data_IF_200477442250
#
_entry.id   IF_200477442250
#
_cell.length_a   1.000
_cell.length_b   1.000
_cell.length_c   1.000
_cell.angle_alpha   90.00
_cell.angle_beta   90.00
_cell.angle_gamma   90.00
#
_symmetry.space_group_name_H-M   'P 1'
#
loop_
_entity.id
_entity.type
_entity.pdbx_description
1 polymer ?
#
# COMPACT_ATOMS: atom_id res chain seq x y z
N UNK A 1 -25.41 -2.86 -24.82
CA UNK A 1 -26.02 -4.41 -25.58
C UNK A 1 -24.94 -5.25 -25.60
N UNK A 2 -25.61 -6.79 -24.97
CA UNK A 2 -24.61 -7.91 -25.04
C UNK A 2 -24.62 -8.34 -26.57
N UNK A 3 -23.23 -9.02 -27.04
CA UNK A 3 -23.38 -9.33 -28.56
C UNK A 3 -24.58 -10.99 -28.73
N UNK A 4 -24.53 -11.98 -27.63
CA UNK A 4 -25.85 -12.69 -27.92
C UNK A 4 -26.87 -12.28 -27.62
N UNK A 5 -27.58 -11.53 -26.86
CA UNK A 5 -28.63 -10.52 -26.97
C UNK A 5 -29.51 -9.96 -28.30
N UNK A 6 -27.97 -9.01 -28.76
CA UNK A 6 -28.44 -7.97 -29.98
C UNK A 6 -28.98 -9.14 -31.26
N UNK A 7 -27.91 -10.51 -30.86
CA UNK A 7 -28.05 -11.59 -31.99
C UNK A 7 -29.61 -12.18 -31.81
N UNK A 8 -29.86 -12.92 -30.68
CA UNK A 8 -31.55 -12.97 -30.51
C UNK A 8 -32.22 -12.33 -30.87
N UNK A 9 -32.04 -10.65 -30.56
CA UNK A 9 -33.28 -9.74 -31.05
C UNK A 9 -33.18 -9.75 -32.38
N UNK A 10 -32.42 -9.09 -33.40
CA UNK A 10 -32.48 -9.00 -34.92
C UNK A 10 -31.98 -10.49 -35.29
N UNK A 11 -32.03 -11.69 -35.43
CA UNK A 11 -31.68 -12.71 -35.78
C UNK A 11 -30.40 -12.80 -36.95
N UNK A 12 -29.69 -11.52 -37.36
CA UNK A 12 -28.82 -11.97 -38.35
C UNK A 12 -27.57 -11.17 -37.88
N UNK A 13 -26.04 -11.66 -38.16
CA UNK A 13 -24.71 -11.25 -37.65
C UNK A 13 -24.54 -9.97 -38.03
N UNK A 14 -25.06 -8.92 -39.35
CA UNK A 14 -24.82 -7.64 -39.83
C UNK A 14 -25.76 -6.81 -38.65
N UNK A 15 -27.05 -7.18 -38.22
CA UNK A 15 -28.19 -6.30 -37.54
C UNK A 15 -26.92 -6.19 -36.03
N UNK A 16 -26.93 -7.23 -35.48
CA UNK A 16 -26.15 -7.43 -34.31
C UNK A 16 -24.89 -6.34 -33.95
N UNK A 17 -24.02 -6.55 -35.18
CA UNK A 17 -22.71 -5.82 -35.33
C UNK A 17 -23.21 -4.68 -35.53
N UNK A 18 -24.41 -3.89 -35.97
CA UNK A 18 -24.38 -2.56 -36.03
C UNK A 18 -25.10 -1.79 -34.54
N UNK A 19 -25.81 -2.74 -33.70
CA UNK A 19 -26.20 -2.29 -32.93
C UNK A 19 -24.96 -2.29 -31.69
N UNK A 20 -24.21 -3.28 -31.91
CA UNK A 20 -22.88 -3.19 -30.65
C UNK A 20 -21.59 -2.73 -31.32
N UNK A 21 -21.86 -2.55 -32.41
CA UNK A 21 -20.71 -1.55 -32.92
C UNK A 21 -19.18 -2.27 -33.02
N UNK A 22 -19.26 -3.67 -33.67
CA UNK A 22 -18.60 -4.69 -34.24
C UNK A 22 -18.64 -5.15 -35.29
N UNK A 23 -18.04 -6.01 -35.79
CA UNK A 23 -18.24 -6.98 -36.93
C UNK A 23 -18.79 -8.11 -37.05
N UNK A 24 -19.74 -7.91 -38.05
CA UNK A 24 -20.43 -9.18 -38.23
C UNK A 24 -19.39 -10.49 -37.70
N UNK A 25 -18.26 -10.45 -38.63
CA UNK A 25 -17.41 -11.72 -38.63
C UNK A 25 -17.22 -12.44 -37.12
N UNK A 26 -16.90 -11.27 -35.76
CA UNK A 26 -16.97 -11.61 -34.65
C UNK A 26 -18.25 -11.63 -34.07
N UNK A 27 -19.74 -11.47 -34.25
CA UNK A 27 -20.70 -11.80 -34.38
C UNK A 27 -20.66 -13.40 -34.36
N UNK A 28 -20.56 -13.34 -35.37
CA UNK A 28 -20.49 -15.07 -36.08
C UNK A 28 -19.73 -16.03 -34.92
N UNK A 29 -18.35 -15.63 -35.01
CA UNK A 29 -17.60 -15.82 -33.93
C UNK A 29 -17.87 -16.50 -32.45
N UNK A 30 -18.33 -15.33 -31.80
CA UNK A 30 -18.70 -15.05 -30.89
C UNK A 30 -20.12 -16.10 -30.48
N UNK A 31 -20.80 -16.27 -31.42
CA UNK A 31 -22.16 -17.03 -31.49
C UNK A 31 -21.89 -18.28 -31.82
N UNK A 32 -21.19 -18.50 -32.49
CA UNK A 32 -20.77 -20.26 -32.86
C UNK A 32 -20.23 -20.79 -31.65
N UNK A 33 -19.22 -19.62 -31.23
CA UNK A 33 -18.80 -20.17 -29.95
C UNK A 33 -19.78 -20.29 -28.73
N UNK A 34 -20.43 -19.70 -28.65
CA UNK A 34 -21.86 -19.69 -27.33
C UNK A 34 -22.75 -21.28 -27.75
N UNK A 35 -22.87 -21.27 -29.15
CA UNK A 35 -23.47 -22.35 -29.87
C UNK A 35 -22.85 -23.91 -29.30
N UNK A 36 -21.17 -23.81 -29.45
CA UNK A 36 -20.60 -25.17 -29.12
C UNK A 36 -20.18 -25.34 -27.71
N UNK A 37 -20.59 -24.54 -26.85
CA UNK A 37 -20.72 -24.21 -25.23
C UNK A 37 -19.20 -24.32 -25.21
N UNK A 38 -18.07 -24.07 -26.04
CA UNK A 38 -16.74 -23.83 -26.17
C UNK A 38 -16.53 -22.46 -25.00
N UNK A 39 -16.07 -22.54 -23.92
CA UNK A 39 -15.63 -21.66 -22.83
C UNK A 39 -14.44 -20.91 -23.73
N UNK A 40 -14.21 -19.81 -23.77
CA UNK A 40 -13.00 -18.96 -24.38
C UNK A 40 -11.65 -19.56 -24.23
N UNK A 41 -10.88 -20.02 -24.83
CA UNK A 41 -9.65 -21.32 -24.25
C UNK A 41 -8.65 -19.88 -24.06
N UNK A 42 -8.49 -19.97 -22.48
CA UNK A 42 -7.92 -19.05 -21.68
C UNK A 42 -6.39 -18.99 -22.12
N UNK A 43 -6.25 -17.58 -22.28
CA UNK A 43 -4.81 -16.78 -23.17
C UNK A 43 -4.02 -18.16 -22.33
N UNK A 44 -3.33 -18.63 -23.22
CA UNK A 44 -2.01 -19.83 -23.14
C UNK A 44 -1.01 -18.60 -22.04
N UNK A 45 -0.72 -18.56 -20.87
CA UNK A 45 0.23 -17.71 -20.56
C UNK A 45 1.20 -18.23 -21.59
N UNK A 46 2.07 -17.24 -21.82
CA UNK A 46 3.38 -17.02 -22.60
C UNK A 46 4.40 -17.32 -21.27
N UNK A 47 4.96 -18.53 -21.38
CA UNK A 47 6.67 -18.22 -20.51
C UNK A 47 6.91 -16.91 -20.89
N UNK A 48 7.51 -16.59 -19.88
CA UNK A 48 8.36 -15.18 -19.58
C UNK A 48 9.25 -16.24 -19.32
N UNK A 49 10.75 -15.15 -20.15
CA UNK A 49 12.24 -15.60 -20.29
C UNK A 49 13.11 -15.27 -18.88
N UNK A 50 12.37 -14.96 -17.61
CA UNK A 50 12.47 -14.76 -16.36
C UNK A 50 12.14 -15.84 -15.25
N UNK A 51 11.14 -16.50 -16.29
CA UNK A 51 10.16 -17.79 -15.26
C UNK A 51 11.16 -18.67 -14.47
N UNK A 52 12.30 -19.00 -14.99
CA UNK A 52 13.51 -19.90 -14.66
C UNK A 52 14.17 -19.03 -13.39
N UNK A 53 14.07 -18.00 -13.20
CA UNK A 53 14.74 -17.19 -12.48
C UNK A 53 13.99 -17.15 -11.22
N UNK A 54 12.93 -16.41 -11.32
CA UNK A 54 11.62 -16.11 -10.26
C UNK A 54 11.63 -16.21 -9.03
N UNK A 55 11.49 -17.33 -9.15
CA UNK A 55 11.83 -18.22 -7.27
C UNK A 55 13.01 -17.55 -6.47
N UNK A 56 14.80 -17.97 -7.35
CA UNK A 56 15.78 -17.42 -7.13
C UNK A 56 15.86 -15.97 -6.35
N UNK A 57 15.22 -14.89 -6.90
CA UNK A 57 14.96 -13.80 -7.25
C UNK A 57 14.12 -13.66 -6.00
N UNK A 58 12.82 -13.84 -5.53
CA UNK A 58 12.06 -13.71 -4.18
C UNK A 58 12.67 -14.25 -3.19
N UNK A 59 13.57 -15.29 -3.37
CA UNK A 59 14.61 -16.02 -2.33
C UNK A 59 15.39 -14.81 -1.88
N UNK A 60 16.34 -14.58 -2.40
CA UNK A 60 17.17 -13.67 -2.06
C UNK A 60 16.75 -12.09 -1.93
N UNK A 61 15.40 -11.67 -2.34
CA UNK A 61 14.94 -9.96 -1.79
C UNK A 61 14.38 -10.69 -0.60
N UNK A 62 13.87 -11.26 -0.52
CA UNK A 62 13.46 -12.15 1.24
C UNK A 62 14.34 -11.95 1.93
N UNK A 63 15.48 -12.66 1.55
CA UNK A 63 16.74 -12.76 2.64
C UNK A 63 17.54 -11.62 3.07
N UNK A 64 17.36 -10.44 2.24
CA UNK A 64 18.08 -9.20 2.36
C UNK A 64 17.26 -7.92 2.25
N UNK A 65 16.06 -8.13 2.89
CA UNK A 65 14.78 -7.46 3.59
C UNK A 65 14.63 -6.26 2.22
N UNK A 66 14.48 -6.93 1.28
CA UNK A 66 14.61 -6.21 -0.08
C UNK A 66 15.66 -5.13 -0.81
N UNK A 67 16.79 -5.29 0.08
CA UNK A 67 18.04 -4.51 0.13
C UNK A 67 18.92 -4.56 -1.20
N UNK A 68 18.91 -6.32 -1.55
CA UNK A 68 20.01 -6.44 -3.09
C UNK A 68 19.67 -5.87 -3.92
N UNK A 69 20.55 -5.81 -5.06
CA UNK A 69 20.75 -4.50 -6.60
C UNK A 69 20.25 -5.81 -7.11
N UNK A 70 20.04 -5.81 -7.93
CA UNK A 70 19.78 -6.41 -9.44
C UNK A 70 21.29 -7.02 -10.27
N UNK A 71 22.18 -6.05 -10.10
CA UNK A 71 23.63 -6.19 -10.01
C UNK A 71 24.15 -7.11 -9.54
N UNK A 72 23.74 -7.30 -8.30
CA UNK A 72 24.40 -8.66 -7.80
C UNK A 72 23.62 -9.69 -8.20
N UNK A 73 22.49 -9.63 -8.24
CA UNK A 73 21.64 -10.98 -9.17
C UNK A 73 21.45 -11.47 -10.40
N UNK A 74 22.20 -10.81 -10.80
CA UNK A 74 22.77 -10.76 -12.26
C UNK A 74 23.67 -12.24 -12.58
N UNK A 75 24.68 -12.56 -11.99
CA UNK A 75 25.71 -13.20 -12.24
C UNK A 75 24.71 -14.93 -11.50
N UNK A 76 23.83 -14.66 -10.59
CA UNK A 76 23.09 -16.21 -10.36
C UNK A 76 22.15 -16.99 -10.82
N UNK A 77 21.42 -15.25 -11.18
CA UNK A 77 20.69 -15.70 -12.26
C UNK A 77 20.90 -15.85 -13.53
N UNK A 78 21.95 -16.11 -13.95
CA UNK A 78 22.90 -16.77 -14.80
C UNK A 78 23.16 -17.88 -14.99
N UNK A 79 23.97 -18.19 -13.86
CA UNK A 79 24.18 -19.71 -13.47
C UNK A 79 22.98 -20.38 -13.62
N UNK A 80 21.56 -19.89 -13.16
CA UNK A 80 20.38 -20.33 -13.13
C UNK A 80 19.85 -20.91 -14.20
N UNK A 81 20.37 -20.23 -15.31
CA UNK A 81 19.71 -20.17 -16.75
C UNK A 81 18.76 -19.20 -16.89
N UNK A 82 19.03 -18.09 -16.71
CA UNK A 82 18.87 -16.64 -17.04
C UNK A 82 19.41 -15.91 -18.05
N UNK A 83 18.98 -16.24 -19.32
CA UNK A 83 19.13 -15.72 -21.50
C UNK A 83 19.03 -14.35 -21.00
N UNK A 84 17.83 -14.03 -20.97
CA UNK A 84 17.54 -12.46 -20.71
C UNK A 84 18.50 -11.70 -20.75
N UNK A 85 17.90 -9.75 -20.80
CA UNK A 85 18.97 -8.75 -21.27
C UNK A 85 19.01 -8.09 -19.60
N UNK A 86 20.29 -7.54 -18.99
CA UNK A 86 19.91 -7.12 -17.78
C UNK A 86 19.29 -5.93 -17.40
N UNK A 87 18.42 -5.25 -18.16
CA UNK A 87 16.98 -4.29 -18.70
C UNK A 87 15.83 -5.18 -17.87
N UNK A 88 16.24 -6.20 -18.53
CA UNK A 88 14.62 -7.16 -17.80
C UNK A 88 14.97 -7.71 -16.60
N UNK A 89 15.89 -8.54 -16.22
CA UNK A 89 16.54 -8.35 -15.13
C UNK A 89 16.40 -7.29 -14.01
N UNK A 90 16.56 -6.08 -13.85
CA UNK A 90 16.39 -5.32 -13.14
C UNK A 90 14.57 -4.98 -13.14
N UNK A 91 14.11 -5.31 -13.88
CA UNK A 91 12.74 -5.40 -14.19
C UNK A 91 11.66 -5.92 -13.02
N UNK A 92 12.27 -7.40 -13.35
CA UNK A 92 11.89 -8.07 -12.48
C UNK A 92 12.03 -8.21 -10.99
N UNK A 93 13.53 -7.73 -10.71
CA UNK A 93 13.70 -7.69 -9.28
C UNK A 93 13.32 -6.25 -8.60
N UNK A 94 12.64 -5.15 -9.45
CA UNK A 94 11.99 -4.04 -9.00
C UNK A 94 10.52 -4.44 -8.54
N UNK A 95 10.09 -5.52 -9.49
CA UNK A 95 8.50 -6.35 -9.49
C UNK A 95 8.42 -6.68 -7.87
N UNK A 96 9.57 -7.57 -7.88
CA UNK A 96 9.70 -8.59 -6.96
C UNK A 96 10.15 -7.42 -5.48
N UNK A 97 10.88 -6.99 -5.82
CA UNK A 97 10.65 -5.76 -4.55
C UNK A 97 9.50 -5.07 -3.86
N UNK A 98 8.91 -4.90 -5.12
CA UNK A 98 7.64 -3.75 -4.88
C UNK A 98 6.64 -5.28 -4.30
N UNK A 99 6.51 -6.29 -4.90
CA UNK A 99 5.87 -7.36 -4.19
C UNK A 99 6.18 -7.33 -2.67
N UNK A 100 6.95 -7.93 -2.20
CA UNK A 100 7.68 -7.88 -0.91
C UNK A 100 7.70 -6.79 0.05
N UNK A 101 7.75 -5.54 -0.70
CA UNK A 101 7.53 -4.25 0.46
C UNK A 101 5.77 -4.47 1.03
N UNK A 102 4.76 -5.08 -0.05
CA UNK A 102 3.36 -4.63 0.29
C UNK A 102 2.96 -5.37 1.35
N UNK A 103 4.00 -6.83 1.52
CA UNK A 103 3.98 -7.02 2.62
C UNK A 103 4.65 -7.43 4.25
N UNK A 104 5.88 -6.39 3.59
CA UNK A 104 6.61 -6.02 4.66
C UNK A 104 6.91 -5.07 5.28
N UNK A 105 5.73 -3.52 4.59
CA UNK A 105 5.55 -2.78 4.79
C UNK A 105 5.69 -2.27 5.99
N UNK A 106 6.68 -1.01 6.91
CA UNK A 106 6.17 -0.71 8.46
C UNK A 106 4.89 -0.18 8.86
N UNK A 107 3.92 -0.92 8.91
CA UNK A 107 2.47 -0.75 9.54
C UNK A 107 1.83 0.76 9.50
N UNK A 108 1.70 1.94 8.37
CA UNK A 108 0.65 3.02 9.24
C UNK A 108 -0.15 2.71 9.47
N UNK A 109 -0.67 2.37 10.51
CA UNK A 109 -2.56 2.15 10.82
C UNK A 109 -3.21 3.41 10.19
N UNK A 110 -4.39 3.65 9.41
CA UNK A 110 -4.59 4.73 8.57
C UNK A 110 -5.69 5.30 10.09
N UNK A 111 -4.80 6.09 11.02
CA UNK A 111 -5.62 6.37 12.44
C UNK A 111 -6.97 7.27 12.40
N UNK A 112 -7.95 7.00 12.59
CA UNK A 112 -9.35 7.47 12.25
C UNK A 112 -8.98 8.03 13.92
N UNK A 113 -9.38 9.32 14.36
CA UNK A 113 -8.89 9.91 15.57
C UNK A 113 -10.27 10.08 15.86
N UNK A 114 -10.82 10.06 16.93
CA UNK A 114 -12.08 11.05 17.49
C UNK A 114 -11.41 11.74 18.13
N UNK A 115 -12.15 12.54 18.89
CA UNK A 115 -12.32 13.85 19.68
C UNK A 115 -11.65 12.79 21.43
N UNK A 116 -11.05 13.60 21.70
CA UNK A 116 -10.26 12.93 22.93
C UNK A 116 -9.85 11.60 22.95
N UNK A 117 -9.46 11.02 21.54
CA UNK A 117 -8.46 9.69 21.89
C UNK A 117 -7.17 9.77 22.25
N UNK A 118 -6.85 10.53 21.15
CA UNK A 118 -5.33 10.80 21.14
C UNK A 118 -4.83 12.36 21.15
N UNK A 119 -3.72 11.87 22.15
CA UNK A 119 -2.92 13.60 22.47
C UNK A 119 -1.32 12.96 21.64
N UNK A 120 -1.10 14.00 20.73
CA UNK A 120 0.40 13.80 20.23
C UNK A 120 1.39 14.79 21.09
N UNK A 121 2.16 14.51 22.04
CA UNK A 121 2.96 15.16 22.84
C UNK A 121 4.46 14.77 22.24
N UNK A 122 5.14 16.33 21.87
CA UNK A 122 6.91 16.64 21.91
C UNK A 122 7.67 17.25 22.64
N UNK A 123 8.17 17.61 22.34
CA UNK A 123 9.47 18.25 22.95
C UNK A 123 10.46 18.71 21.90
N UNK A 124 10.72 20.28 21.38
CA UNK A 124 11.61 20.80 20.50
C UNK A 124 12.49 21.17 21.63
N UNK A 125 13.84 21.56 21.38
CA UNK A 125 15.10 22.18 21.60
C UNK A 125 15.13 23.92 20.85
N UNK A 126 15.44 24.93 21.38
CA UNK A 126 14.92 26.05 20.68
C UNK A 126 16.73 26.74 20.88
N UNK A 127 17.46 26.26 21.75
CA UNK A 127 18.74 26.67 22.13
C UNK A 127 18.79 27.56 23.08
N UNK A 128 20.07 27.22 23.74
CA UNK A 128 20.21 28.14 25.36
C UNK A 128 19.57 27.47 26.28
N UNK A 129 19.09 26.62 26.06
CA UNK A 129 18.65 26.13 27.62
C UNK A 129 17.32 25.86 27.65
N UNK A 130 16.55 26.39 26.00
CA UNK A 130 15.26 26.89 26.03
C UNK A 130 14.17 25.35 25.54
N UNK A 131 13.68 25.06 25.87
CA UNK A 131 12.84 23.71 25.35
C UNK A 131 11.14 24.45 24.87
N UNK A 132 10.59 23.77 24.05
CA UNK A 132 9.44 23.76 23.64
C UNK A 132 8.71 22.76 23.54
N UNK A 133 7.33 22.65 24.63
CA UNK A 133 6.47 21.63 24.61
C UNK A 133 5.88 21.98 23.48
N UNK A 134 5.12 20.88 22.57
CA UNK A 134 4.11 20.63 21.85
C UNK A 134 2.97 19.94 22.42
N UNK A 135 1.63 19.93 22.20
CA UNK A 135 0.61 19.13 22.75
C UNK A 135 -0.39 19.13 21.14
N UNK A 136 -0.76 17.85 20.57
CA UNK A 136 -1.61 18.45 19.68
C UNK A 136 -2.70 17.25 19.97
N UNK A 137 -4.49 17.31 20.05
CA UNK A 137 -4.93 16.36 19.62
C UNK A 137 -5.12 15.50 18.15
N UNK A 138 -4.93 14.88 17.90
CA UNK A 138 -4.69 14.29 16.45
C UNK A 138 -6.22 14.55 15.75
N UNK A 139 -7.13 14.59 16.19
CA UNK A 139 -8.66 14.98 15.68
C UNK A 139 -8.52 16.54 15.15
N UNK A 140 -8.24 17.25 16.01
CA UNK A 140 -8.05 18.57 15.78
C UNK A 140 -7.27 19.33 14.88
N UNK A 141 -5.59 18.92 15.70
CA UNK A 141 -4.71 19.58 15.27
C UNK A 141 -4.70 20.66 15.74
N UNK A 142 -5.36 20.97 16.87
CA UNK A 142 -5.46 22.55 17.70
C UNK A 142 -3.53 22.10 18.27
N UNK A 143 -2.68 23.36 18.27
CA UNK A 143 -1.43 22.93 19.03
C UNK A 143 -1.49 23.71 20.22
N UNK A 144 -1.52 23.03 21.11
CA UNK A 144 -1.05 23.77 22.35
C UNK A 144 0.66 24.04 22.51
N UNK A 145 1.29 24.82 22.99
CA UNK A 145 2.95 25.14 22.82
C UNK A 145 2.75 25.68 24.00
N UNK A 146 4.14 25.68 24.55
CA UNK A 146 4.80 26.03 25.94
C UNK A 146 5.83 25.83 25.71
N UNK A 147 6.87 27.34 26.29
CA UNK A 147 8.13 27.54 26.92
C UNK A 147 8.73 26.85 28.04
N UNK A 148 9.84 25.83 28.22
CA UNK A 148 10.35 25.33 29.62
C UNK A 148 11.82 25.31 29.44
N UNK A 149 12.23 25.52 30.85
CA UNK A 149 13.44 25.59 30.90
C UNK A 149 14.19 23.87 31.20
N UNK A 150 13.23 22.88 31.07
CA UNK A 150 13.43 21.24 30.88
C UNK A 150 12.87 20.81 30.08
N UNK A 151 13.00 19.44 29.62
CA UNK A 151 11.83 18.62 29.42
C UNK A 151 11.31 17.77 30.12
N UNK A 152 10.98 18.01 31.86
CA UNK A 152 10.21 17.11 32.41
C UNK A 152 8.97 16.96 32.53
N UNK A 153 8.36 15.97 32.91
CA UNK A 153 6.67 16.03 32.95
C UNK A 153 5.86 17.02 33.96
N UNK A 154 6.83 17.55 34.91
CA UNK A 154 5.86 18.15 35.71
C UNK A 154 5.62 19.58 35.65
N UNK A 155 5.99 20.47 35.12
CA UNK A 155 5.98 21.89 34.43
C UNK A 155 4.75 21.76 33.14
N UNK A 156 4.67 20.49 32.92
CA UNK A 156 3.87 20.76 31.18
C UNK A 156 2.66 20.21 32.00
N UNK A 157 2.20 19.90 32.44
CA UNK A 157 0.92 18.77 33.02
C UNK A 157 -0.24 20.16 34.32
N UNK A 158 0.80 20.07 35.17
CA UNK A 158 0.44 21.35 36.06
C UNK A 158 -0.14 22.36 35.58
N UNK A 159 0.13 22.66 34.69
CA UNK A 159 -0.90 24.28 33.54
C UNK A 159 -1.28 24.00 32.44
N UNK A 160 -1.69 22.58 32.11
CA UNK A 160 -2.54 21.81 31.45
C UNK A 160 -4.37 22.06 32.21
N UNK A 161 -4.14 22.00 33.29
CA UNK A 161 -5.30 22.93 33.99
C UNK A 161 -5.75 24.03 34.22
N UNK A 162 -6.06 24.68 32.95
CA UNK A 162 -7.56 24.98 32.63
C UNK A 162 -7.87 25.03 31.16
N UNK A 163 -8.28 24.26 30.62
CA UNK A 163 -9.25 23.96 29.60
C UNK A 163 -10.25 23.46 29.67
N UNK A 164 -11.29 23.55 30.51
CA UNK A 164 -12.42 23.98 30.99
C UNK A 164 -13.63 24.49 31.34
N UNK A 165 -13.43 25.54 30.21
CA UNK A 165 -14.81 26.25 29.42
C UNK A 165 -15.55 25.96 28.66
N UNK A 166 -15.33 24.12 28.15
CA UNK A 166 -16.38 23.44 27.85
C UNK A 166 -16.51 21.98 28.09
N UNK A 167 -17.60 21.70 29.00
CA UNK A 167 -17.64 20.36 29.45
C UNK A 167 -16.79 19.43 28.20
N UNK A 168 -15.77 18.77 29.04
CA UNK A 168 -15.21 17.78 28.04
C UNK A 168 -14.91 16.91 29.58
N UNK A 169 -15.67 15.72 29.87
CA UNK A 169 -15.50 14.90 30.77
C UNK A 169 -14.47 14.35 30.06
N UNK A 170 -12.98 14.40 30.27
CA UNK A 170 -11.29 13.63 29.99
C UNK A 170 -11.84 12.19 30.56
N UNK A 171 -12.45 11.17 29.87
CA UNK A 171 -13.25 10.13 30.15
C UNK A 171 -11.37 9.28 29.50
N UNK A 172 -10.37 9.50 30.09
CA UNK A 172 -9.22 9.07 29.62
C UNK A 172 -8.66 7.55 30.09
N UNK A 173 -9.30 6.82 29.71
CA UNK A 173 -8.27 5.30 30.00
C UNK A 173 -6.91 5.89 28.53
N UNK A 174 -6.19 7.00 29.18
CA UNK A 174 -5.10 7.06 28.66
C UNK A 174 -3.93 5.58 29.59
N UNK A 175 -3.86 4.51 28.65
CA UNK A 175 -3.12 3.28 28.64
C UNK A 175 -1.67 4.01 28.16
N UNK A 176 -0.98 4.62 29.44
CA UNK A 176 0.31 5.24 29.50
C UNK A 176 0.95 3.60 30.09
N UNK A 177 1.96 2.98 28.80
CA UNK A 177 2.92 1.94 28.61
C UNK A 177 4.05 3.01 29.03
N UNK A 178 4.44 3.16 30.16
CA UNK A 178 5.78 3.76 30.66
C UNK A 178 6.71 2.55 30.38
N UNK A 179 7.12 2.62 29.44
CA UNK A 179 8.62 1.67 28.75
C UNK A 179 9.56 2.48 30.06
N UNK A 180 9.31 2.03 31.22
CA UNK A 180 10.38 2.32 32.22
C UNK A 180 11.16 1.23 32.25
N UNK A 181 12.25 0.97 31.58
CA UNK A 181 13.58 0.40 31.82
C UNK A 181 15.02 1.55 31.80
N UNK A 182 15.42 1.78 32.86
CA UNK A 182 15.61 2.21 33.66
C UNK A 182 17.39 0.97 34.04
N UNK A 183 18.49 1.01 33.23
CA UNK A 183 19.49 1.41 33.91
C UNK A 183 20.72 1.44 33.13
#
# INVERSE_FOLDING_TARGET
MDIIAAYREVGTYRGAAAMCGTTHKTVKRIIERALAGDKTPGRKHREHNYDAVADLVTEKVAATAGKISAKRLLPPARTAGYAGSARSSRRLVAATKKAWRRGHHRGRRPALWTPGEMLVIDWGDAGGGLHVFCAVPAWSRVRFVRFADNQRAAPAFSTAAPMSGTRWEISATVRIEALSSLT
#
